data_IF_748830180293
#
_entry.id   IF_748830180293
#
_cell.length_a   1.000
_cell.length_b   1.000
_cell.length_c   1.000
_cell.angle_alpha   90.00
_cell.angle_beta   90.00
_cell.angle_gamma   90.00
#
_symmetry.space_group_name_H-M   'P 1'
#
loop_
_entity.id
_entity.type
_entity.pdbx_description
1 polymer ?
#
# COMPACT_ATOMS: atom_id res chain seq x y z
N UNK A 1 -9.16 -18.31 -22.36
CA UNK A 1 -7.94 -18.91 -22.41
C UNK A 1 -7.05 -18.57 -20.59
N UNK A 2 -6.95 -19.05 -19.53
CA UNK A 2 -6.72 -18.55 -19.06
C UNK A 2 -5.27 -18.28 -19.06
N UNK A 3 -4.89 -17.21 -18.97
CA UNK A 3 -2.82 -17.29 -19.02
C UNK A 3 -2.70 -17.52 -17.67
N UNK A 4 -2.17 -18.74 -17.23
CA UNK A 4 -1.68 -18.50 -15.40
C UNK A 4 -0.61 -18.22 -15.43
N UNK A 5 -1.21 -17.33 -13.63
CA UNK A 5 -0.41 -16.37 -13.28
C UNK A 5 1.03 -16.78 -13.26
N UNK A 6 1.79 -17.88 -13.63
CA UNK A 6 2.88 -18.06 -13.28
C UNK A 6 3.52 -18.17 -15.01
N UNK A 7 2.57 -18.03 -15.91
CA UNK A 7 2.91 -17.53 -17.13
C UNK A 7 3.17 -16.15 -17.53
N UNK A 8 2.68 -15.61 -16.48
CA UNK A 8 2.67 -14.00 -16.63
C UNK A 8 4.18 -13.17 -16.08
N UNK A 9 4.48 -14.52 -14.86
CA UNK A 9 5.53 -14.31 -14.19
C UNK A 9 7.01 -14.00 -15.25
N UNK A 10 6.71 -15.49 -16.15
CA UNK A 10 7.65 -15.65 -16.51
C UNK A 10 8.13 -14.53 -18.28
N UNK A 11 7.34 -14.11 -18.29
CA UNK A 11 7.55 -13.04 -19.24
C UNK A 11 7.90 -11.61 -19.02
N UNK A 12 8.31 -11.49 -17.76
CA UNK A 12 8.37 -9.70 -17.47
C UNK A 12 10.20 -10.06 -17.03
N UNK A 13 11.12 -11.01 -17.33
CA UNK A 13 12.24 -10.35 -16.68
C UNK A 13 13.44 -10.50 -17.72
N UNK A 14 13.53 -9.09 -18.35
CA UNK A 14 14.87 -9.50 -18.82
C UNK A 14 16.24 -9.63 -18.72
N UNK A 15 17.35 -9.64 -19.48
CA UNK A 15 18.28 -10.57 -18.59
C UNK A 15 19.49 -8.95 -18.15
N UNK A 16 19.23 -8.40 -18.03
CA UNK A 16 20.17 -6.79 -18.20
C UNK A 16 19.78 -5.97 -17.33
N UNK A 17 18.81 -5.76 -16.46
CA UNK A 17 19.07 -4.92 -15.21
C UNK A 17 20.26 -5.05 -14.24
N UNK A 18 21.22 -4.47 -14.11
CA UNK A 18 22.48 -3.87 -13.21
C UNK A 18 21.72 -4.25 -11.79
N UNK A 19 22.13 -5.15 -11.18
CA UNK A 19 21.91 -5.39 -9.54
C UNK A 19 22.30 -3.91 -8.74
N UNK A 20 22.16 -3.37 -8.17
CA UNK A 20 22.23 -2.33 -7.21
C UNK A 20 21.10 -1.39 -8.09
N UNK A 21 19.77 -0.43 -7.07
CA UNK A 21 19.25 0.36 -6.37
C UNK A 21 17.55 0.16 -6.87
N UNK A 22 17.30 -0.58 -7.96
CA UNK A 22 15.92 -0.13 -8.54
C UNK A 22 15.23 -0.96 -7.63
N UNK A 23 14.06 -0.11 -6.36
CA UNK A 23 12.70 -0.32 -5.42
C UNK A 23 11.74 -1.16 -6.53
N UNK A 24 11.13 -2.05 -5.71
CA UNK A 24 9.79 -2.39 -6.95
C UNK A 24 8.64 -1.40 -6.32
N UNK A 25 8.26 -1.38 -7.21
CA UNK A 25 7.06 -0.42 -7.44
C UNK A 25 5.81 -0.96 -7.44
N UNK A 26 4.89 -0.51 -6.53
CA UNK A 26 3.46 -0.92 -6.37
C UNK A 26 2.70 0.41 -6.38
N UNK A 27 1.52 -0.13 -6.66
CA UNK A 27 0.10 0.97 -6.70
C UNK A 27 -1.20 0.60 -6.45
N UNK A 28 -1.95 0.46 -6.56
CA UNK A 28 -3.45 -0.56 -6.84
C UNK A 28 -4.43 -0.30 -8.24
N UNK A 29 -3.41 0.36 -9.22
CA UNK A 29 -3.92 0.56 -10.58
C UNK A 29 -2.41 0.13 -11.47
N UNK A 30 -1.40 -0.74 -10.53
CA UNK A 30 -0.26 -1.38 -11.14
C UNK A 30 -0.75 -2.31 -12.05
N UNK A 31 -0.18 -2.82 -12.97
CA UNK A 31 0.16 -4.07 -13.58
C UNK A 31 -0.01 -5.65 -12.73
N UNK A 32 -0.57 -6.78 -13.51
CA UNK A 32 -0.65 -7.84 -12.90
C UNK A 32 1.18 -8.17 -12.80
N UNK A 33 1.48 -8.97 -11.43
CA UNK A 33 0.75 -8.90 -9.89
C UNK A 33 0.62 -8.04 -8.65
N UNK A 34 1.47 -7.09 -9.49
CA UNK A 34 1.86 -5.84 -8.08
C UNK A 34 1.10 -5.37 -7.80
N UNK A 35 -0.13 -4.81 -8.66
CA UNK A 35 -1.31 -4.60 -7.99
C UNK A 35 -2.30 -5.01 -6.59
N UNK A 36 -2.01 -6.44 -6.28
CA UNK A 36 -2.48 -7.33 -5.32
C UNK A 36 -1.37 -6.62 -3.95
N UNK A 37 -0.54 -6.24 -4.31
CA UNK A 37 0.54 -5.33 -3.11
C UNK A 37 -0.06 -4.13 -2.34
N UNK A 38 -1.27 -3.41 -3.31
CA UNK A 38 -1.67 -2.11 -2.11
C UNK A 38 -2.52 -2.90 -0.99
N UNK A 39 -2.67 -2.35 -0.34
CA UNK A 39 -3.53 -2.29 1.16
C UNK A 39 -5.29 -2.27 0.62
N UNK A 40 -5.45 -1.60 -0.65
CA UNK A 40 -6.61 -1.84 -1.39
C UNK A 40 -7.05 -2.66 -1.75
N UNK A 41 -5.95 -3.58 -2.25
CA UNK A 41 -6.70 -5.17 -2.79
C UNK A 41 -7.52 -6.26 -2.07
N UNK A 42 -8.64 -6.40 -2.37
CA UNK A 42 -9.43 -7.09 -2.22
C UNK A 42 -9.25 -8.62 -1.87
N UNK A 43 -8.87 -8.71 -0.59
CA UNK A 43 -8.48 -10.29 0.20
C UNK A 43 -9.14 -10.02 1.51
N UNK A 44 -9.59 -11.29 2.20
CA UNK A 44 -10.25 -11.56 3.77
C UNK A 44 -8.95 -11.58 4.41
N UNK A 45 -8.92 -10.67 5.54
CA UNK A 45 -8.37 -10.10 6.35
C UNK A 45 -8.86 -10.36 7.35
N UNK A 46 -8.48 -12.07 8.60
CA UNK A 46 -8.62 -12.48 9.54
C UNK A 46 -7.94 -12.10 10.76
N UNK A 47 -8.50 -11.10 11.59
CA UNK A 47 -7.58 -10.20 12.64
C UNK A 47 -8.64 -10.56 14.07
N UNK A 48 -7.85 -11.38 14.75
CA UNK A 48 -8.59 -11.91 16.34
C UNK A 48 -9.98 -12.53 15.44
N UNK A 49 -11.16 -11.90 16.39
CA UNK A 49 -13.04 -12.52 15.45
C UNK A 49 -13.08 -11.65 14.09
N UNK A 50 -13.09 -10.70 14.26
CA UNK A 50 -13.04 -9.95 12.74
C UNK A 50 -12.52 -10.17 11.46
N UNK A 51 -13.67 -10.28 10.18
CA UNK A 51 -12.85 -10.53 9.57
C UNK A 51 -12.93 -9.17 7.96
N UNK A 52 -11.98 -8.35 8.44
CA UNK A 52 -11.99 -7.63 7.20
C UNK A 52 -12.15 -7.97 5.29
N UNK A 53 -12.62 -7.41 4.49
CA UNK A 53 -12.17 -7.18 3.28
C UNK A 53 -10.99 -6.86 2.56
N UNK A 54 -10.12 -6.50 3.38
CA UNK A 54 -9.08 -5.71 2.73
C UNK A 54 -8.60 -5.42 3.81
N UNK A 55 -6.57 -4.77 3.68
CA UNK A 55 -6.00 -4.42 4.69
C UNK A 55 -6.46 -2.79 4.94
N UNK A 56 -7.10 -2.54 4.11
CA UNK A 56 -7.23 -0.77 4.05
C UNK A 56 -8.52 -1.01 4.99
N UNK A 57 -9.62 -1.56 5.02
CA UNK A 57 -10.76 -1.85 5.75
C UNK A 57 -10.33 -2.05 7.41
N UNK A 58 -9.12 -3.08 7.95
CA UNK A 58 -8.86 -3.23 8.76
C UNK A 58 -8.07 -1.98 9.67
N UNK A 59 -7.13 -1.68 8.78
CA UNK A 59 -6.43 -0.33 8.84
C UNK A 59 -7.22 0.32 9.84
N UNK A 60 -8.21 1.21 8.65
CA UNK A 60 -9.53 2.25 9.32
C UNK A 60 -10.03 1.94 10.24
N UNK A 61 -10.57 0.49 10.45
CA UNK A 61 -11.61 -0.08 11.40
C UNK A 61 -10.84 -0.33 12.92
N UNK A 62 -9.83 -1.36 12.67
CA UNK A 62 -9.13 -1.21 14.27
C UNK A 62 -8.53 0.15 15.02
N UNK A 63 -8.15 0.85 13.95
CA UNK A 63 -7.11 2.03 14.70
C UNK A 63 -8.01 3.24 15.05
N UNK A 64 -8.33 3.16 14.06
CA UNK A 64 -8.92 4.67 14.25
C UNK A 64 -10.86 4.86 14.77
N UNK A 65 -11.68 3.84 14.90
CA UNK A 65 -12.69 3.27 15.47
C UNK A 65 -13.07 2.98 16.28
N UNK A 66 -13.90 3.56 17.13
CA UNK A 66 -14.39 2.62 18.60
C UNK A 66 -15.76 1.58 18.51
N UNK A 67 -15.83 0.66 18.99
CA UNK A 67 -17.01 0.39 19.15
C UNK A 67 -17.25 -1.28 18.18
N UNK A 68 -18.68 -1.06 17.78
CA UNK A 68 -18.74 -1.98 16.71
C UNK A 68 -18.40 -1.78 14.95
N UNK A 69 -17.62 -3.14 14.86
CA UNK A 69 -16.89 -3.16 13.84
C UNK A 69 -17.25 -4.09 12.72
N UNK A 70 -18.47 -4.42 13.30
CA UNK A 70 -19.37 -5.39 11.92
C UNK A 70 -19.58 -4.80 10.76
N UNK A 71 -19.71 -3.51 10.64
CA UNK A 71 -19.89 -2.87 9.47
C UNK A 71 -18.94 -2.19 8.48
N UNK A 72 -17.49 -3.09 9.01
CA UNK A 72 -16.19 -2.56 8.30
C UNK A 72 -16.13 -3.86 7.99
N UNK A 73 -16.64 -5.07 8.27
CA UNK A 73 -16.18 -6.14 8.25
C UNK A 73 -16.65 -7.05 6.63
N UNK A 74 -16.30 -8.49 6.22
CA UNK A 74 -17.14 -8.82 4.90
C UNK A 74 -18.55 -8.67 5.46
N UNK A 75 -19.66 -8.66 4.17
CA UNK A 75 -20.61 -8.41 4.21
C UNK A 75 -21.16 -7.17 4.84
N UNK A 76 -20.46 -6.30 5.83
CA UNK A 76 -20.90 -4.92 6.51
C UNK A 76 -21.42 -3.76 5.04
N UNK A 77 -21.23 -2.63 6.16
CA UNK A 77 -22.05 -1.94 5.38
C UNK A 77 -20.94 -1.39 4.16
N UNK A 78 -20.19 -0.43 4.94
CA UNK A 78 -19.14 0.12 4.63
C UNK A 78 -17.77 -1.41 4.04
N UNK A 79 -18.05 -1.92 3.62
CA UNK A 79 -17.74 -3.15 2.66
C UNK A 79 -18.52 -3.13 1.37
N UNK A 80 -19.77 -2.65 1.05
CA UNK A 80 -20.56 -2.83 0.10
C UNK A 80 -20.55 -1.80 -0.51
N UNK A 81 -20.35 -1.77 -1.89
CA UNK A 81 -19.99 -0.66 -2.88
C UNK A 81 -20.94 -0.09 -3.19
N UNK A 82 -22.52 -0.58 -3.23
CA UNK A 82 -23.93 0.26 -3.45
C UNK A 82 -24.16 0.67 -2.09
N UNK A 83 -23.82 0.35 -1.06
CA UNK A 83 -24.45 0.94 -0.03
C UNK A 83 -23.18 2.23 0.06
N UNK A 84 -21.95 1.80 -0.14
CA UNK A 84 -21.44 3.20 -0.40
C UNK A 84 -20.96 4.16 -1.42
N UNK A 85 -21.64 4.08 -2.36
CA UNK A 85 -21.55 4.66 -3.80
C UNK A 85 -22.60 5.56 -3.57
N UNK A 86 -24.02 4.77 -3.25
CA UNK A 86 -25.09 5.04 -3.13
C UNK A 86 -25.21 6.62 -2.15
N UNK A 87 -24.44 6.37 -0.45
CA UNK A 87 -24.67 7.49 -0.12
C UNK A 87 -23.81 8.60 -0.73
N UNK A 88 -22.49 8.10 -0.69
CA UNK A 88 -21.89 9.37 -1.68
C UNK A 88 -22.37 10.28 -2.72
N UNK A 89 -22.80 9.12 -3.93
CA UNK A 89 -23.52 10.00 -4.64
C UNK A 89 -24.35 10.66 -4.86
N UNK A 90 -25.35 10.27 -3.91
CA UNK A 90 -26.28 10.81 -3.54
C UNK A 90 -26.10 12.41 -3.12
N UNK A 91 -25.06 12.64 -2.14
CA UNK A 91 -24.45 13.81 -1.51
C UNK A 91 -23.89 14.43 -2.61
N UNK A 92 -23.11 14.12 -3.37
CA UNK A 92 -22.47 14.42 -4.75
C UNK A 92 -23.71 15.08 -5.37
N UNK A 93 -24.38 14.68 -6.08
CA UNK A 93 -26.14 14.83 -7.13
C UNK A 93 -26.36 15.68 -6.27
N UNK A 94 -26.73 16.17 -4.91
CA UNK A 94 -26.73 17.32 -4.45
C UNK A 94 -25.94 18.66 -4.10
N UNK A 95 -24.74 18.12 -3.88
CA UNK A 95 -23.74 19.35 -4.28
C UNK A 95 -23.36 19.42 -6.03
N UNK A 96 -24.27 18.91 -6.91
CA UNK A 96 -23.94 19.42 -8.31
C UNK A 96 -22.87 18.76 -8.77
N UNK A 97 -22.09 18.08 -8.17
CA UNK A 97 -21.15 17.09 -8.75
C UNK A 97 -21.58 15.74 -9.34
N UNK A 98 -20.83 15.20 -10.65
CA UNK A 98 -20.67 14.13 -11.31
C UNK A 98 -20.78 12.93 -10.02
N UNK A 99 -21.61 11.94 -10.30
CA UNK A 99 -21.64 10.62 -9.98
C UNK A 99 -20.00 10.03 -9.72
N UNK A 100 -19.67 9.46 -9.16
CA UNK A 100 -18.38 8.26 -9.02
C UNK A 100 -18.96 7.36 -9.46
N UNK A 101 -17.77 6.39 -10.17
CA UNK A 101 -18.12 5.10 -10.77
C UNK A 101 -17.12 4.16 -10.22
N UNK A 102 -17.51 2.93 -10.35
CA UNK A 102 -16.85 2.50 -9.13
C UNK A 102 -16.25 0.79 -10.27
N UNK A 103 -15.91 1.06 -11.65
CA UNK A 103 -16.09 -0.11 -12.60
C UNK A 103 -14.67 -0.31 -12.44
N UNK A 104 -13.73 0.62 -12.82
CA UNK A 104 -12.19 1.00 -12.62
C UNK A 104 -11.71 -0.28 -11.19
N UNK A 105 -12.40 0.07 -9.79
CA UNK A 105 -11.95 -0.63 -8.74
C UNK A 105 -11.92 -1.89 -8.66
N UNK A 106 -13.94 -1.97 -8.91
CA UNK A 106 -13.90 -3.38 -8.98
C UNK A 106 -13.19 -3.99 -9.84
N UNK A 107 -12.85 -3.96 -11.25
CA UNK A 107 -12.00 -4.76 -11.93
C UNK A 107 -10.83 -5.60 -11.83
N UNK A 108 -10.18 -4.60 -10.62
CA UNK A 108 -8.87 -4.60 -10.38
C UNK A 108 -9.17 -5.42 -8.57
N UNK A 109 -10.21 -5.65 -8.12
CA UNK A 109 -10.34 -5.95 -7.00
C UNK A 109 -9.54 -4.94 -6.16
N UNK A 110 -10.18 -3.75 -6.13
CA UNK A 110 -9.69 -2.70 -5.42
C UNK A 110 -10.92 -2.49 -3.99
N UNK A 111 -11.04 -3.53 -3.22
CA UNK A 111 -12.27 -2.95 -2.19
C UNK A 111 -12.32 -1.80 -1.56
N UNK A 112 -11.16 -1.72 -1.05
CA UNK A 112 -10.15 -1.19 -0.01
C UNK A 112 -10.61 0.28 -0.11
N UNK A 113 -10.84 1.06 -1.25
CA UNK A 113 -11.20 1.95 -1.41
C UNK A 113 -12.06 2.81 -1.16
N UNK A 114 -13.06 1.59 -0.53
CA UNK A 114 -14.15 1.82 -0.16
C UNK A 114 -14.38 2.62 1.26
N UNK A 115 -13.73 1.68 2.43
CA UNK A 115 -12.79 2.16 3.77
C UNK A 115 -12.22 3.65 3.36
N UNK A 116 -11.64 3.98 2.45
CA UNK A 116 -11.16 5.82 2.00
C UNK A 116 -12.09 5.97 2.25
N UNK A 117 -13.06 6.22 0.97
CA UNK A 117 -14.04 7.20 0.75
C UNK A 117 -15.03 7.30 2.03
N UNK A 118 -15.05 5.74 2.99
CA UNK A 118 -15.82 6.08 4.34
C UNK A 118 -15.31 6.84 5.19
N UNK A 119 -13.86 7.07 5.23
CA UNK A 119 -13.10 7.96 6.15
C UNK A 119 -13.14 9.15 6.03
N UNK A 120 -13.26 9.59 4.47
CA UNK A 120 -12.86 10.60 3.99
C UNK A 120 -14.26 11.64 4.03
N UNK A 121 -15.22 10.91 3.91
CA UNK A 121 -16.88 11.64 3.83
C UNK A 121 -17.81 11.24 5.27
N UNK A 122 -16.71 11.14 6.18
CA UNK A 122 -17.51 10.70 8.00
C UNK A 122 -18.20 11.53 8.32
N UNK A 123 -18.66 12.97 7.47
CA UNK A 123 -19.65 13.25 7.84
C UNK A 123 -21.11 12.64 7.60
N UNK A 124 -20.81 12.13 6.65
CA UNK A 124 -21.86 11.09 5.26
C UNK A 124 -22.38 9.78 6.45
N UNK A 125 -21.14 9.13 7.44
CA UNK A 125 -21.07 7.96 7.67
C UNK A 125 -21.41 7.62 9.18
N UNK A 126 -22.30 7.23 9.91
CA UNK A 126 -22.05 7.33 11.49
C UNK A 126 -21.39 6.57 12.31
N UNK A 127 -19.65 7.40 12.48
CA UNK A 127 -18.48 6.96 12.75
C UNK A 127 -18.34 7.15 13.81
N UNK A 128 -18.04 6.41 14.45
CA UNK A 128 -17.55 6.92 16.52
C UNK A 128 -16.08 6.61 16.16
N UNK A 129 -15.18 7.54 16.37
CA UNK A 129 -14.09 7.71 16.17
C UNK A 129 -13.28 6.97 17.61
N UNK A 130 -12.10 6.97 17.73
CA UNK A 130 -10.85 7.08 18.47
C UNK A 130 -10.53 8.54 19.31
N UNK A 131 -9.95 8.49 20.19
CA UNK A 131 -9.54 10.00 20.42
C UNK A 131 -7.96 10.01 19.75
N UNK A 132 -7.81 11.24 19.44
CA UNK A 132 -6.02 11.73 18.27
C UNK A 132 -5.01 11.03 18.60
N UNK A 133 -4.71 11.25 19.91
CA UNK A 133 -3.83 10.68 20.84
C UNK A 133 -3.65 9.01 20.41
N UNK A 134 -4.28 8.47 20.47
CA UNK A 134 -4.94 6.86 20.36
C UNK A 134 -5.15 6.44 18.60
N UNK A 135 -5.15 7.56 17.69
CA UNK A 135 -4.77 6.80 16.67
C UNK A 135 -3.35 7.19 15.78
N UNK A 136 -2.31 8.34 16.34
CA UNK A 136 -1.46 8.56 15.41
C UNK A 136 -0.35 8.00 16.51
N UNK A 137 -0.55 6.86 17.19
CA UNK A 137 0.86 6.42 18.35
C UNK A 137 1.30 4.87 17.75
N UNK A 138 0.90 4.12 17.04
CA UNK A 138 1.35 2.99 16.79
C UNK A 138 1.78 2.27 16.18
N UNK A 139 2.26 1.71 16.13
CA UNK A 139 3.97 1.00 15.80
C UNK A 139 3.77 -0.44 14.54
N UNK A 140 4.80 -0.40 14.49
CA UNK A 140 4.76 -1.46 13.16
C UNK A 140 4.26 -3.00 13.74
N UNK A 141 4.60 -3.17 15.04
CA UNK A 141 4.68 -4.81 15.66
C UNK A 141 2.76 -4.56 15.62
N UNK A 142 2.53 -3.63 16.14
CA UNK A 142 0.62 -3.65 16.62
C UNK A 142 -0.02 -3.22 15.74
N UNK A 143 0.25 -2.60 14.73
CA UNK A 143 -0.58 -1.99 13.39
C UNK A 143 -0.54 -2.80 12.44
N UNK A 144 1.03 -2.54 11.88
CA UNK A 144 0.93 -3.40 10.39
C UNK A 144 1.37 -4.42 10.18
N UNK A 145 1.92 -5.45 11.27
CA UNK A 145 2.40 -6.58 10.86
C UNK A 145 0.94 -7.74 11.19
N UNK A 146 -0.08 -7.45 12.23
CA UNK A 146 -0.56 -8.54 12.13
C UNK A 146 -2.05 -8.25 11.07
N UNK A 147 -1.64 -6.75 10.29
CA UNK A 147 -2.79 -7.16 8.91
C UNK A 147 -2.19 -7.58 7.45
N UNK A 148 -0.52 -7.93 8.28
CA UNK A 148 0.27 -8.44 7.04
C UNK A 148 0.43 -9.57 7.28
N UNK A 149 0.34 -9.78 8.27
CA UNK A 149 0.08 -11.48 8.35
C UNK A 149 -1.18 -12.35 8.25
N UNK A 150 -2.29 -11.51 8.29
CA UNK A 150 -3.64 -11.54 7.95
C UNK A 150 -3.71 -10.98 5.83
N UNK A 151 -3.23 -10.47 5.45
CA UNK A 151 -3.29 -10.54 3.84
C UNK A 151 -2.31 -11.46 3.34
N UNK A 152 -1.18 -11.63 4.00
CA UNK A 152 0.16 -12.26 2.83
C UNK A 152 -0.34 -14.15 3.48
N UNK A 153 -1.40 -14.13 4.81
CA UNK A 153 -2.04 -15.68 5.38
C UNK A 153 -1.42 -16.63 3.82
N UNK A 154 -2.36 -16.00 2.69
CA UNK A 154 -2.26 -16.99 1.08
C UNK A 154 -0.84 -17.53 0.90
N UNK A 155 -0.43 -18.23 0.06
CA UNK A 155 1.12 -18.77 -0.38
C UNK A 155 0.58 -17.77 -1.71
N UNK A 156 -0.52 -17.35 -2.44
CA UNK A 156 -0.68 -16.44 -3.60
C UNK A 156 -0.16 -15.21 -3.27
N UNK A 157 -0.52 -14.64 -2.20
CA UNK A 157 0.13 -13.04 -2.03
C UNK A 157 1.15 -13.00 -1.37
N UNK A 158 1.46 -14.68 -0.47
CA UNK A 158 3.02 -14.19 -0.19
C UNK A 158 3.80 -14.57 -1.17
N UNK A 159 3.60 -15.21 -2.15
CA UNK A 159 4.69 -15.52 -3.43
C UNK A 159 4.68 -14.20 -4.16
N UNK A 160 3.75 -13.43 -4.15
CA UNK A 160 3.97 -12.24 -4.72
C UNK A 160 5.09 -11.54 -4.19
N UNK A 161 4.51 -11.45 -2.70
CA UNK A 161 5.34 -10.20 -1.98
C UNK A 161 7.10 -10.56 -2.07
N UNK A 162 7.46 -12.70 -1.52
CA UNK A 162 8.83 -12.75 -1.99
C UNK A 162 9.35 -12.71 -3.07
N UNK A 163 8.52 -12.78 -4.04
CA UNK A 163 9.33 -12.07 -5.65
C UNK A 163 9.69 -11.21 -6.12
N UNK A 164 9.23 -10.07 -4.45
CA UNK A 164 10.01 -8.53 -5.08
C UNK A 164 10.91 -8.60 -4.42
N UNK A 165 11.91 -7.90 -5.19
CA UNK A 165 13.77 -7.00 -4.78
C UNK A 165 13.95 -5.60 -4.39
N UNK A 166 14.18 -5.18 -3.39
CA UNK A 166 15.03 -3.93 -2.98
C UNK A 166 13.73 -3.56 -2.45
N UNK A 167 13.86 -1.95 -1.66
CA UNK A 167 12.94 -1.63 -0.95
C UNK A 167 11.74 -1.73 -1.57
N UNK A 168 10.26 -1.81 -0.90
CA UNK A 168 9.01 -1.34 -2.04
C UNK A 168 8.35 -0.16 -1.79
N UNK A 169 7.74 0.32 -3.13
CA UNK A 169 7.13 1.65 -2.75
C UNK A 169 6.13 1.62 -3.47
N UNK A 170 4.83 2.17 -2.32
CA UNK A 170 3.64 2.52 -2.91
C UNK A 170 3.20 3.73 -3.12
N UNK A 171 2.92 3.72 -4.52
CA UNK A 171 2.88 5.25 -5.27
C UNK A 171 1.15 5.40 -5.11
N UNK A 172 0.99 6.68 -4.30
CA UNK A 172 0.20 7.24 -4.28
C UNK A 172 -0.53 8.23 -5.83
N UNK A 173 -1.49 7.50 -7.00
CA UNK A 173 -1.71 8.62 -8.32
C UNK A 173 -2.44 9.37 -7.51
N UNK A 174 -2.71 10.87 -8.06
CA UNK A 174 -3.26 12.36 -7.96
C UNK A 174 -3.21 12.38 -6.53
N UNK A 175 -2.25 12.15 -6.12
CA UNK A 175 -1.77 12.99 -4.47
C UNK A 175 -1.06 13.99 -4.96
N UNK A 176 -2.03 15.13 -4.89
CA UNK A 176 -0.68 16.08 -4.40
C UNK A 176 -0.29 17.29 -5.42
N UNK A 177 -0.45 17.74 -6.46
CA UNK A 177 -0.10 19.25 -6.87
C UNK A 177 0.41 19.96 -5.74
N UNK A 178 -0.01 19.99 -4.50
CA UNK A 178 -0.16 20.86 -3.30
C UNK A 178 1.43 20.41 -2.70
N UNK A 179 1.89 18.82 -2.82
CA UNK A 179 2.91 18.69 -2.20
C UNK A 179 4.20 18.63 -3.19
N UNK A 180 4.09 18.86 -4.36
CA UNK A 180 4.78 19.15 -5.45
C UNK A 180 5.18 20.31 -5.67
N UNK A 181 3.77 21.38 -5.53
CA UNK A 181 4.37 22.66 -4.90
C UNK A 181 4.85 23.59 -4.20
N UNK A 182 4.72 22.71 -2.80
CA UNK A 182 5.34 22.74 -1.50
C UNK A 182 7.03 22.49 -1.51
N UNK A 183 7.17 21.19 -2.20
CA UNK A 183 8.47 20.52 -2.65
C UNK A 183 8.97 21.70 -3.44
N UNK A 184 8.85 22.16 -4.58
CA UNK A 184 8.61 23.37 -5.62
C UNK A 184 9.52 24.89 -4.46
N UNK A 185 8.40 24.85 -4.13
CA UNK A 185 8.31 26.54 -3.23
C UNK A 185 9.74 26.00 -1.95
N UNK A 186 10.23 24.78 -1.28
CA UNK A 186 11.44 24.27 -0.65
C UNK A 186 12.77 24.82 -1.64
N UNK A 187 12.67 23.82 -2.77
CA UNK A 187 13.52 24.14 -3.48
C UNK A 187 14.23 25.90 -3.96
N UNK A 188 13.22 26.01 -4.54
CA UNK A 188 13.14 27.79 -4.88
C UNK A 188 13.59 28.40 -4.04
N UNK A 189 13.94 28.61 -2.56
CA UNK A 189 14.66 29.29 -0.92
C UNK A 189 15.70 28.22 -1.07
N UNK A 190 15.95 27.85 -1.88
CA UNK A 190 17.77 27.00 -2.04
C UNK A 190 17.98 25.96 -0.95
N UNK A 191 17.07 24.63 0.09
CA UNK A 191 16.63 24.25 0.20
C UNK A 191 16.99 22.89 -0.13
N UNK A 192 18.23 21.95 0.12
CA UNK A 192 18.26 20.76 -0.37
C UNK A 192 17.62 20.01 -1.24
N UNK A 193 17.39 19.10 -2.06
CA UNK A 193 16.32 18.28 -2.35
C UNK A 193 15.99 17.31 -1.25
N UNK A 194 17.07 16.90 -0.15
CA UNK A 194 16.26 16.18 0.74
C UNK A 194 15.91 16.19 1.27
N UNK A 195 16.03 17.55 2.25
CA UNK A 195 15.39 18.47 3.16
C UNK A 195 13.46 19.22 2.61
N UNK A 196 14.03 19.88 1.28
CA UNK A 196 12.75 20.07 0.77
C UNK A 196 12.17 18.79 1.03
N UNK A 197 12.20 17.73 0.07
CA UNK A 197 11.29 16.83 0.38
C UNK A 197 10.76 15.97 1.98
N UNK A 198 11.91 16.12 2.87
CA UNK A 198 10.95 15.81 4.14
C UNK A 198 10.11 16.88 4.73
N UNK A 199 10.43 18.09 4.51
CA UNK A 199 9.06 19.38 4.86
C UNK A 199 8.11 19.03 3.75
N UNK A 200 7.92 18.88 2.13
CA UNK A 200 7.10 18.85 1.41
C UNK A 200 6.16 17.56 2.31
N UNK A 201 6.94 16.11 2.61
CA UNK A 201 5.86 15.48 2.77
C UNK A 201 5.57 15.40 4.64
N UNK A 202 5.96 15.82 5.38
CA UNK A 202 5.54 16.00 6.34
C UNK A 202 4.27 16.89 6.78
N UNK A 203 3.86 18.13 5.68
CA UNK A 203 2.40 18.39 5.69
C UNK A 203 1.28 17.49 4.75
N UNK A 204 1.56 16.48 4.57
CA UNK A 204 0.69 15.90 3.14
C UNK A 204 0.10 14.25 4.09
N UNK A 205 0.74 14.30 5.06
CA UNK A 205 0.34 12.30 6.25
C UNK A 205 0.48 11.28 4.75
N UNK A 206 0.97 11.57 4.44
CA UNK A 206 1.52 10.39 2.88
C UNK A 206 2.45 9.20 3.34
N UNK A 207 1.20 8.08 3.38
CA UNK A 207 1.75 6.37 3.82
C UNK A 207 2.52 6.07 2.26
N UNK A 208 2.49 6.77 1.41
CA UNK A 208 3.42 5.97 -0.19
C UNK A 208 3.98 7.20 -0.55
N UNK A 209 4.92 6.60 -1.36
CA UNK A 209 5.56 7.88 -2.43
C UNK A 209 5.24 7.98 -3.65
N UNK A 210 5.96 9.13 -4.16
CA UNK A 210 5.27 10.12 -5.40
C UNK A 210 6.25 9.86 -6.31
N UNK A 211 6.16 9.75 -7.36
CA UNK A 211 6.59 9.62 -9.01
C UNK A 211 6.20 11.15 -9.98
N UNK A 212 7.13 12.29 -10.35
CA UNK A 212 7.12 13.08 -10.83
C UNK A 212 6.92 13.31 -12.23
N UNK A 213 7.63 11.95 -12.93
CA UNK A 213 8.23 11.95 -14.31
C UNK A 213 6.60 12.26 -14.81
N UNK A 214 5.99 12.14 -14.77
CA UNK A 214 4.61 12.58 -15.63
C UNK A 214 4.08 13.68 -15.77
N UNK A 215 4.51 14.36 -14.81
CA UNK A 215 3.80 16.11 -14.67
C UNK A 215 5.01 16.98 -15.07
N UNK A 216 6.15 16.60 -15.02
CA UNK A 216 7.25 17.49 -14.94
C UNK A 216 8.14 16.88 -16.50
N UNK A 217 7.25 17.97 -17.71
CA UNK A 217 7.72 17.91 -18.64
C UNK A 217 8.55 19.52 -18.92
N UNK A 218 8.57 19.96 -18.07
CA UNK A 218 9.20 21.12 -17.68
C UNK A 218 10.52 21.23 -17.57
N UNK A 219 12.07 20.68 -18.42
CA UNK A 219 13.12 20.49 -18.35
C UNK A 219 13.82 21.80 -17.85
N UNK A 220 14.57 22.13 -17.14
CA UNK A 220 15.72 22.84 -16.96
C UNK A 220 16.34 22.90 -15.70
N UNK A 221 15.99 22.58 -14.32
CA UNK A 221 15.83 22.53 -13.40
C UNK A 221 16.44 20.91 -12.17
N UNK A 222 16.05 19.82 -13.11
CA UNK A 222 16.27 18.86 -12.53
C UNK A 222 17.71 17.93 -12.59
N UNK A 223 18.64 18.20 -13.92
CA UNK A 223 19.58 17.70 -13.92
C UNK A 223 20.35 17.94 -12.73
N UNK A 224 20.71 18.63 -12.24
CA UNK A 224 21.36 18.44 -10.43
C UNK A 224 20.93 17.84 -9.32
N UNK A 225 19.82 17.48 -9.77
CA UNK A 225 19.08 16.44 -8.42
C UNK A 225 19.67 15.02 -8.42
N UNK A 226 20.37 14.29 -7.27
CA UNK A 226 21.36 13.18 -7.31
C UNK A 226 19.95 11.81 -7.61
N UNK A 227 20.47 10.90 -8.40
CA UNK A 227 19.68 9.81 -9.19
C UNK A 227 19.30 9.42 -8.05
N UNK A 228 18.81 9.32 -6.88
CA UNK A 228 18.27 8.43 -5.89
C UNK A 228 17.29 9.04 -5.62
N UNK A 229 16.97 10.46 -5.82
CA UNK A 229 16.21 11.38 -5.49
C UNK A 229 15.64 12.25 -6.83
N UNK A 230 16.19 12.02 -8.12
CA UNK A 230 15.28 11.93 -9.22
C UNK A 230 14.22 11.21 -9.27
N UNK A 231 13.12 11.61 -9.31
CA UNK A 231 11.73 10.80 -9.62
C UNK A 231 10.99 9.97 -8.45
N UNK A 232 11.47 10.38 -7.21
CA UNK A 232 10.84 10.36 -6.24
C UNK A 232 10.46 11.70 -4.68
N UNK A 233 9.25 11.88 -4.64
CA UNK A 233 9.23 12.88 -3.41
C UNK A 233 8.92 11.61 -2.33
N UNK A 234 9.36 11.40 -1.40
CA UNK A 234 9.24 10.45 -0.46
C UNK A 234 8.11 11.13 0.50
N UNK A 235 6.61 10.94 0.30
CA UNK A 235 5.95 10.90 1.29
C UNK A 235 6.69 10.07 2.32
N UNK A 236 6.41 9.48 3.39
CA UNK A 236 6.87 8.70 4.82
C UNK A 236 7.16 6.75 4.18
N UNK A 237 6.77 7.03 2.92
CA UNK A 237 6.46 5.65 2.60
C UNK A 237 6.04 4.63 3.33
N UNK A 238 5.27 4.78 4.59
CA UNK A 238 5.19 3.81 5.58
C UNK A 238 4.88 2.72 5.40
N UNK A 239 3.82 2.35 4.46
CA UNK A 239 3.39 1.34 4.13
C UNK A 239 5.08 0.46 3.27
N UNK A 240 5.16 0.88 2.49
CA UNK A 240 6.45 0.62 1.82
C UNK A 240 7.16 0.17 2.76
N UNK A 241 7.74 0.88 3.70
CA UNK A 241 8.84 0.61 4.49
C UNK A 241 8.32 -0.89 5.38
N UNK A 242 6.95 -0.39 5.89
CA UNK A 242 6.91 -1.52 7.02
C UNK A 242 6.33 -2.97 6.13
N UNK A 243 5.95 -2.74 4.84
CA UNK A 243 6.25 -3.95 3.87
C UNK A 243 6.98 -4.74 3.37
N UNK A 244 8.45 -3.90 3.30
CA UNK A 244 9.27 -4.30 3.02
C UNK A 244 10.31 -5.14 4.64
N UNK A 245 9.79 -4.38 5.27
CA UNK A 245 10.04 -4.81 6.33
C UNK A 245 9.59 -6.55 6.84
N UNK A 246 8.30 -6.40 6.96
CA UNK A 246 7.53 -7.77 6.57
C UNK A 246 8.22 -8.73 5.68
N UNK A 247 8.26 -8.59 4.67
CA UNK A 247 8.69 -9.62 3.86
C UNK A 247 9.98 -9.78 3.82
N UNK A 248 11.03 -8.87 4.45
CA UNK A 248 12.38 -9.43 5.01
C UNK A 248 11.83 -10.30 6.17
N UNK A 249 11.23 -9.76 7.42
CA UNK A 249 11.11 -11.22 8.31
C UNK A 249 10.67 -12.61 8.02
N UNK A 250 9.61 -12.16 6.86
CA UNK A 250 9.27 -14.05 6.60
C UNK A 250 10.74 -14.38 5.41
N UNK A 251 11.14 -13.93 4.73
CA UNK A 251 12.62 -14.28 4.34
C UNK A 251 13.54 -15.16 5.16
N UNK A 252 14.27 -14.57 6.26
CA UNK A 252 14.42 -14.46 7.48
C UNK A 252 14.22 -15.62 8.26
N UNK A 253 12.49 -16.14 8.59
CA UNK A 253 12.19 -17.17 9.16
C UNK A 253 12.00 -18.87 7.90
N UNK A 254 12.16 -18.08 6.74
CA UNK A 254 12.10 -18.95 6.05
C UNK A 254 13.64 -20.01 6.03
N UNK A 255 14.76 -18.94 6.16
CA UNK A 255 15.79 -19.46 6.09
C UNK A 255 16.71 -20.10 7.29
N UNK A 256 16.06 -20.14 8.45
CA UNK A 256 15.68 -20.74 9.51
C UNK A 256 15.40 -22.07 9.42
N UNK A 257 14.28 -22.49 8.51
CA UNK A 257 13.90 -23.68 8.64
C UNK A 257 14.37 -24.66 7.70
N UNK A 258 15.15 -23.92 6.86
CA UNK A 258 16.79 -24.84 6.21
C UNK A 258 17.84 -25.21 6.52
N UNK A 259 18.16 -24.07 7.59
CA UNK A 259 19.12 -25.12 8.34
C UNK A 259 19.12 -26.22 9.20
N UNK A 260 17.73 -26.20 9.81
CA UNK A 260 17.73 -27.62 10.46
C UNK A 260 17.53 -28.82 9.87
N UNK A 261 17.14 -28.67 8.57
CA UNK A 261 16.75 -30.13 7.50
C UNK A 261 18.54 -30.31 7.16
N UNK A 262 19.36 -29.36 7.20
CA UNK A 262 20.79 -30.00 6.70
C UNK A 262 21.60 -30.90 7.74
N UNK A 263 21.25 -31.57 9.04
CA UNK A 263 22.29 -32.09 9.71
C UNK A 263 21.77 -33.57 10.14
N UNK A 264 20.54 -33.94 9.55
CA UNK A 264 19.97 -35.05 10.00
C UNK A 264 20.41 -36.59 8.19
N UNK A 265 21.82 -36.15 7.96
CA UNK A 265 21.60 -37.18 6.93
C UNK A 265 23.27 -37.44 7.18
N UNK A 266 23.76 -38.32 8.13
CA UNK A 266 24.56 -38.98 8.19
C UNK A 266 25.25 -39.59 9.64
N UNK A 267 24.48 -41.05 9.61
CA UNK A 267 24.96 -42.18 10.10
C UNK A 267 24.00 -43.47 9.88
N UNK A 268 24.40 -44.02 8.42
CA UNK A 268 23.90 -45.61 8.55
C UNK A 268 24.94 -46.20 8.10
N UNK A 269 25.60 -47.02 8.75
CA UNK A 269 25.80 -48.00 8.02
C UNK A 269 27.08 -48.05 7.31
N UNK A 270 28.52 -48.31 7.66
CA UNK A 270 29.20 -49.59 6.87
C UNK A 270 29.62 -50.86 7.82
N UNK A 271 29.75 -51.64 7.67
CA UNK A 271 29.84 -53.18 8.53
C UNK A 271 30.78 -52.78 9.52
#
# INVERSE_FOLDING_TARGET
MEESLLGAMKKGLGPNETLESSGTRFYSDAKAPLHCLSNLYGCECKIGENTFPSAEHAYQALHKLNGDLSKWEVGGDYSNWDKVYSIINKDRTNNVLKPLKSDKWKKKNQVGIMAILVIRRSELFDLSWKPRDDALSVSYKKRWRPIFEAKYASDELRNILLSTRGPLIEFKRGGHKTTLKAFEEHLARGVSPEEANKRASSRAELWGAFNYEREIKRKSKLEEIPDPLKLTVWGENTTGKNLSRYRDELLLNNLDTHEDTKTASKKSRYK
#
